data_IF_312443169131
#
_entry.id   IF_312443169131
#
_cell.length_a   1.000
_cell.length_b   1.000
_cell.length_c   1.000
_cell.angle_alpha   90.00
_cell.angle_beta   90.00
_cell.angle_gamma   90.00
#
_symmetry.space_group_name_H-M   'P 1'
#
loop_
_entity.id
_entity.type
_entity.pdbx_description
1 polymer ?
#
# COMPACT_ATOMS: atom_id res chain seq x y z
N UNK A 1 -1.30 -10.19 -6.87
CA UNK A 1 -0.22 -9.27 -6.66
C UNK A 1 -0.84 -8.06 -7.23
N UNK A 2 -1.79 -8.11 -8.57
CA UNK A 2 -2.52 -6.86 -9.28
C UNK A 2 -2.97 -6.30 -8.23
N UNK A 3 -3.73 -6.57 -7.02
CA UNK A 3 -4.66 -5.91 -6.61
C UNK A 3 -3.67 -4.99 -5.23
N UNK A 4 -2.29 -5.75 -5.05
CA UNK A 4 -1.49 -5.10 -4.08
C UNK A 4 -0.73 -3.88 -4.69
N UNK A 5 -0.32 -4.06 -6.08
CA UNK A 5 0.25 -2.76 -7.02
C UNK A 5 -1.07 -1.44 -7.19
N UNK A 6 -2.55 -1.96 -7.50
CA UNK A 6 -3.39 -0.75 -7.32
C UNK A 6 -3.50 -0.23 -6.48
N UNK A 7 -4.10 -1.20 -5.35
CA UNK A 7 -3.62 -0.29 -4.03
C UNK A 7 -2.73 0.62 -3.27
N UNK A 8 -1.34 0.64 -3.89
CA UNK A 8 -0.37 1.35 -3.71
C UNK A 8 -0.59 2.81 -4.72
N UNK A 9 -0.76 2.55 -5.92
CA UNK A 9 -1.41 3.28 -6.62
C UNK A 9 -2.56 4.32 -6.10
N UNK A 10 -3.52 3.66 -5.80
CA UNK A 10 -4.74 4.60 -5.43
C UNK A 10 -3.63 5.36 -3.91
N UNK A 11 -2.79 4.63 -3.28
CA UNK A 11 -2.40 5.71 -1.63
C UNK A 11 -1.72 6.87 -2.71
N UNK A 12 -0.71 6.94 -3.31
CA UNK A 12 0.27 7.36 -4.27
C UNK A 12 -1.04 9.17 -4.80
N UNK A 13 -2.27 8.38 -4.88
CA UNK A 13 -3.26 9.47 -5.78
C UNK A 13 -4.02 10.05 -4.53
N UNK A 14 -4.24 9.33 -3.45
CA UNK A 14 -5.03 9.99 -2.60
C UNK A 14 -4.02 10.80 -2.16
N UNK A 15 -2.56 10.58 -1.29
CA UNK A 15 -1.56 11.52 -0.90
C UNK A 15 -1.47 12.75 -1.80
N UNK A 16 -1.48 12.47 -3.62
CA UNK A 16 -1.22 13.74 -4.39
C UNK A 16 -2.16 14.58 -4.36
N UNK A 17 -3.70 14.24 -3.97
CA UNK A 17 -4.89 15.40 -3.89
C UNK A 17 -4.81 16.05 -2.99
N UNK A 18 -4.37 15.62 -1.86
CA UNK A 18 -4.23 16.22 -0.68
C UNK A 18 -3.72 18.17 -1.07
N UNK A 19 -4.39 18.47 -0.36
CA UNK A 19 -4.76 20.50 -0.49
C UNK A 19 -3.45 20.84 0.49
N UNK A 20 -2.68 19.97 1.57
CA UNK A 20 -1.72 19.90 2.86
C UNK A 20 0.11 19.38 1.83
N UNK A 21 -0.05 19.30 0.62
CA UNK A 21 0.68 18.47 -0.02
C UNK A 21 1.45 19.82 -0.96
N UNK A 22 2.64 20.71 -0.40
CA UNK A 22 3.03 21.52 -1.13
C UNK A 22 4.62 21.27 -1.44
N UNK A 23 5.09 20.14 -1.24
CA UNK A 23 6.21 19.72 -1.56
C UNK A 23 6.48 17.90 -1.78
N UNK A 24 7.46 17.66 -2.45
CA UNK A 24 7.58 16.49 -2.76
C UNK A 24 8.15 15.61 -1.44
N UNK A 25 8.93 16.18 -0.79
CA UNK A 25 8.95 15.54 0.19
C UNK A 25 7.84 15.52 1.89
N UNK A 26 7.30 16.35 1.53
CA UNK A 26 5.50 15.55 2.15
C UNK A 26 5.16 14.98 1.82
N UNK A 27 4.86 14.70 0.52
CA UNK A 27 4.01 13.89 -0.17
C UNK A 27 4.83 12.33 0.11
N UNK A 28 6.26 12.12 0.27
CA UNK A 28 7.02 10.82 0.65
C UNK A 28 6.61 10.72 2.25
N UNK A 29 6.35 11.42 2.77
CA UNK A 29 6.44 11.66 4.43
C UNK A 29 4.84 10.81 4.75
N UNK A 30 4.20 11.75 4.05
CA UNK A 30 2.62 11.05 4.12
C UNK A 30 2.56 9.24 3.60
N UNK A 31 3.09 9.07 2.53
CA UNK A 31 3.03 8.07 1.64
C UNK A 31 3.31 6.60 2.74
N UNK A 32 4.86 7.18 3.52
CA UNK A 32 5.37 6.55 4.28
C UNK A 32 4.21 6.10 5.29
N UNK A 33 3.66 6.83 6.21
CA UNK A 33 3.50 6.90 7.41
C UNK A 33 1.54 6.30 6.92
N UNK A 34 1.36 6.56 5.81
CA UNK A 34 0.14 5.71 5.51
C UNK A 34 0.31 4.42 5.10
N UNK A 35 1.61 3.68 4.89
CA UNK A 35 1.93 2.70 4.58
C UNK A 35 2.64 1.94 6.13
N UNK A 36 2.96 2.64 6.90
CA UNK A 36 3.20 2.19 8.07
C UNK A 36 1.84 2.18 9.47
N UNK A 37 1.04 2.93 9.15
CA UNK A 37 -0.20 2.80 9.87
C UNK A 37 -1.10 1.61 8.93
N UNK A 38 -1.41 1.90 7.87
CA UNK A 38 -2.18 0.69 7.14
C UNK A 38 -1.05 -0.32 6.97
N UNK A 39 -1.64 -1.89 7.22
CA UNK A 39 -1.13 -2.88 6.87
C UNK A 39 -0.81 -3.13 5.18
N UNK A 40 0.36 -3.13 5.29
CA UNK A 40 1.28 -2.94 3.73
C UNK A 40 -0.07 -3.82 2.56
N UNK A 41 -0.39 -3.71 1.34
CA UNK A 41 -1.33 -4.03 0.68
C UNK A 41 -1.00 -5.29 0.15
N UNK A 42 0.62 -5.58 0.55
CA UNK A 42 1.37 -6.61 0.26
C UNK A 42 0.83 -8.03 0.86
N UNK A 43 0.75 -7.79 2.19
CA UNK A 43 0.57 -8.42 3.71
C UNK A 43 -0.85 -9.32 2.77
N UNK A 44 -1.91 -8.94 2.13
CA UNK A 44 -2.72 -9.37 1.82
C UNK A 44 -2.83 -10.27 1.31
N UNK A 45 -1.73 -9.94 -0.36
CA UNK A 45 -1.17 -10.63 -0.85
C UNK A 45 -0.76 -12.20 -0.71
N UNK A 46 0.11 -12.30 0.06
CA UNK A 46 1.20 -12.83 1.28
C UNK A 46 0.58 -13.62 1.92
N UNK A 47 -0.93 -13.85 2.52
CA UNK A 47 -1.53 -14.36 3.15
C UNK A 47 -2.20 -15.35 2.47
N UNK A 48 -2.88 -14.64 1.44
CA UNK A 48 -3.14 -15.86 0.65
C UNK A 48 -2.25 -16.41 -0.59
N UNK A 49 -0.93 -16.15 -0.63
CA UNK A 49 0.09 -17.36 -1.05
C UNK A 49 0.37 -18.44 0.00
N UNK A 50 0.25 -17.74 1.02
CA UNK A 50 0.52 -18.42 2.05
C UNK A 50 -0.26 -19.50 2.61
N UNK A 51 -1.58 -19.28 2.23
CA UNK A 51 -2.76 -20.52 2.36
C UNK A 51 -2.76 -21.07 1.00
N UNK A 52 -2.80 -20.90 0.11
CA UNK A 52 -2.79 -21.49 -0.99
C UNK A 52 -1.07 -22.26 -0.96
N UNK A 53 -0.17 -22.58 -0.80
CA UNK A 53 0.54 -23.14 0.30
C UNK A 53 -0.05 -23.99 0.99
N UNK A 54 -0.27 -23.92 2.31
CA UNK A 54 -0.79 -24.48 3.14
C UNK A 54 -1.71 -25.73 2.93
N UNK A 55 -3.02 -25.24 1.49
CA UNK A 55 -3.70 -26.37 0.74
C UNK A 55 -3.07 -27.55 0.16
N UNK A 56 -1.78 -27.22 -0.61
CA UNK A 56 -0.98 -28.13 -1.21
C UNK A 56 -0.33 -29.22 -0.13
N UNK A 57 0.12 -29.18 1.30
CA UNK A 57 0.28 -30.10 2.16
C UNK A 57 -0.44 -30.80 3.01
#
# INVERSE_FOLDING_TARGET
IAAAKAATVQIIRKAGLSDKIDSSDKLREVVLTEMMEKRAPSDAALAYIKQEVSDLW
#
